data_IF_054062887769
#
_entry.id   IF_054062887769
#
_cell.length_a   1.000
_cell.length_b   1.000
_cell.length_c   1.000
_cell.angle_alpha   90.00
_cell.angle_beta   90.00
_cell.angle_gamma   90.00
#
_symmetry.space_group_name_H-M   'P 1'
#
loop_
_entity.id
_entity.type
_entity.pdbx_description
1 polymer ?
#
# COMPACT_ATOMS: atom_id res chain seq x y z
N UNK A 1 56.55 -22.33 -22.09
CA UNK A 1 55.71 -21.88 -20.52
C UNK A 1 54.59 -20.95 -20.93
N UNK A 2 53.63 -21.27 -21.32
CA UNK A 2 52.51 -20.03 -22.04
C UNK A 2 50.85 -20.69 -21.91
N UNK A 3 50.07 -21.14 -21.34
CA UNK A 3 49.94 -22.00 -21.19
C UNK A 3 48.54 -22.29 -19.89
N UNK A 4 48.93 -21.76 -18.77
CA UNK A 4 47.81 -21.83 -17.89
C UNK A 4 47.07 -20.90 -16.87
N UNK A 5 47.40 -19.12 -17.93
CA UNK A 5 46.57 -18.33 -17.69
C UNK A 5 44.99 -18.68 -18.41
N UNK A 6 44.43 -19.40 -18.99
CA UNK A 6 43.33 -19.24 -19.53
C UNK A 6 42.05 -20.00 -19.01
N UNK A 7 42.96 -20.88 -17.97
CA UNK A 7 41.31 -21.90 -16.44
C UNK A 7 40.63 -20.92 -15.46
N UNK A 8 41.49 -19.27 -15.27
CA UNK A 8 41.00 -18.54 -14.48
C UNK A 8 40.08 -17.61 -15.02
N UNK A 9 39.92 -17.54 -15.73
CA UNK A 9 38.75 -16.93 -16.92
C UNK A 9 37.02 -16.84 -17.10
N UNK A 10 37.15 -18.65 -16.64
CA UNK A 10 35.64 -19.71 -16.08
C UNK A 10 35.16 -19.69 -15.33
N UNK A 11 35.42 -18.68 -14.05
CA UNK A 11 34.92 -17.94 -12.67
C UNK A 11 33.57 -17.03 -12.62
N UNK A 12 33.72 -16.65 -13.87
CA UNK A 12 32.60 -15.76 -13.89
C UNK A 12 30.97 -16.72 -13.00
N UNK A 13 31.44 -16.15 -12.54
CA UNK A 13 30.09 -16.09 -11.29
C UNK A 13 28.54 -16.33 -12.61
N UNK A 14 27.92 -17.62 -12.46
CA UNK A 14 27.02 -17.51 -12.90
C UNK A 14 24.96 -16.97 -12.75
N UNK A 15 25.81 -16.54 -10.84
CA UNK A 15 24.89 -15.85 -9.99
C UNK A 15 24.32 -14.44 -10.58
N UNK A 16 25.11 -13.81 -11.87
CA UNK A 16 24.96 -12.93 -12.35
C UNK A 16 24.17 -12.83 -13.40
N UNK A 17 23.56 -13.72 -13.97
CA UNK A 17 23.40 -14.33 -15.04
C UNK A 17 21.56 -14.68 -14.87
N UNK A 18 21.26 -15.06 -13.16
CA UNK A 18 20.13 -14.55 -12.71
C UNK A 18 19.70 -13.77 -11.95
N UNK A 19 20.23 -12.91 -11.92
CA UNK A 19 19.94 -11.24 -11.48
C UNK A 19 19.00 -10.58 -12.55
N UNK A 20 19.21 -11.33 -13.93
CA UNK A 20 18.14 -10.71 -15.01
C UNK A 20 16.83 -11.32 -14.84
N UNK A 21 17.00 -12.30 -14.40
CA UNK A 21 15.60 -13.63 -14.40
C UNK A 21 14.79 -13.68 -13.33
N UNK A 22 15.02 -13.25 -12.10
CA UNK A 22 13.94 -12.75 -11.16
C UNK A 22 13.25 -11.62 -11.26
N UNK A 23 12.69 -11.00 -11.87
CA UNK A 23 11.84 -9.92 -11.67
C UNK A 23 10.78 -10.43 -11.02
N UNK A 24 10.60 -9.67 -9.71
CA UNK A 24 10.01 -10.72 -9.02
C UNK A 24 8.62 -10.75 -8.80
N UNK A 25 8.10 -11.79 -8.59
CA UNK A 25 6.42 -11.86 -8.90
C UNK A 25 5.51 -10.17 -8.46
N UNK A 26 5.87 -10.12 -8.07
CA UNK A 26 5.81 -9.07 -7.50
C UNK A 26 5.92 -7.57 -7.69
N UNK A 27 6.56 -7.01 -8.69
CA UNK A 27 7.06 -5.92 -9.97
C UNK A 27 6.46 -6.52 -11.37
N UNK A 28 5.55 -7.75 -11.20
CA UNK A 28 4.82 -7.98 -12.25
C UNK A 28 3.17 -7.58 -11.84
N UNK A 29 2.89 -8.09 -10.86
CA UNK A 29 1.92 -7.85 -10.55
C UNK A 29 1.56 -6.10 -10.30
N UNK A 30 2.78 -5.16 -9.57
CA UNK A 30 2.88 -3.74 -9.43
C UNK A 30 2.32 -3.53 -10.98
N UNK A 31 3.13 -3.73 -11.95
CA UNK A 31 3.31 -3.55 -13.23
C UNK A 31 1.73 -3.52 -14.06
N UNK A 32 1.39 -4.65 -13.99
CA UNK A 32 0.28 -5.32 -13.90
C UNK A 32 -1.00 -3.75 -13.83
N UNK A 33 -0.71 -3.76 -12.25
CA UNK A 33 -1.42 -2.87 -11.70
C UNK A 33 -1.43 -1.06 -12.22
N UNK A 34 -0.18 -0.71 -12.41
CA UNK A 34 -0.21 0.35 -12.61
C UNK A 34 -0.93 0.67 -14.43
N UNK A 35 -0.40 -0.55 -14.75
CA UNK A 35 -1.27 -0.74 -16.40
C UNK A 35 -2.52 -0.41 -16.20
N UNK A 36 -2.83 -1.06 -15.95
CA UNK A 36 -4.97 -0.52 -15.37
C UNK A 36 -5.22 0.76 -14.98
N UNK A 37 -4.55 1.36 -13.69
CA UNK A 37 -4.63 2.44 -13.52
C UNK A 37 -4.39 3.30 -14.40
N UNK A 38 -3.60 3.22 -15.41
CA UNK A 38 -3.28 4.05 -16.33
C UNK A 38 -4.42 3.81 -17.60
N UNK A 39 -4.76 2.73 -17.93
CA UNK A 39 -5.57 2.60 -19.19
C UNK A 39 -7.65 3.52 -18.59
N UNK A 40 -7.36 2.86 -16.98
CA UNK A 40 -8.72 3.99 -16.24
C UNK A 40 -8.33 5.47 -16.49
N UNK A 41 -7.52 5.73 -15.48
CA UNK A 41 -7.01 7.52 -16.06
C UNK A 41 -7.42 8.00 -17.01
N UNK A 42 -6.51 7.49 -18.38
CA UNK A 42 -6.77 7.74 -19.79
C UNK A 42 -8.52 7.63 -19.79
N UNK A 43 -8.96 6.47 -20.20
CA UNK A 43 -10.52 7.07 -20.77
C UNK A 43 -10.75 7.57 -19.34
N UNK A 44 -11.13 7.91 -18.29
CA UNK A 44 -11.83 8.69 -18.00
C UNK A 44 -11.41 10.41 -18.03
N UNK A 45 -10.24 10.53 -18.47
CA UNK A 45 -9.99 12.01 -18.82
C UNK A 45 -10.01 12.26 -19.92
N UNK A 46 -9.79 11.58 -21.07
CA UNK A 46 -10.44 11.23 -22.41
C UNK A 46 -12.08 11.51 -22.61
N UNK A 47 -12.74 11.03 -21.81
CA UNK A 47 -14.43 11.35 -21.69
C UNK A 47 -14.61 12.58 -21.02
N UNK A 48 -13.82 13.05 -20.31
CA UNK A 48 -14.39 14.54 -19.93
C UNK A 48 -13.58 15.50 -20.59
N UNK A 49 -12.59 15.07 -21.37
CA UNK A 49 -11.62 15.91 -22.75
C UNK A 49 -12.70 16.06 -23.89
N UNK A 50 -13.28 15.18 -23.85
CA UNK A 50 -14.61 14.83 -25.09
C UNK A 50 -15.84 15.90 -24.72
N UNK A 51 -16.32 15.78 -23.61
CA UNK A 51 -17.16 16.57 -22.96
C UNK A 51 -17.10 18.00 -22.51
N UNK A 52 -15.63 18.66 -22.34
CA UNK A 52 -15.26 19.47 -22.44
C UNK A 52 -15.18 20.59 -24.12
N UNK A 53 -14.69 19.82 -24.67
CA UNK A 53 -14.56 20.05 -26.61
C UNK A 53 -15.99 20.44 -26.64
N UNK A 54 -17.07 19.10 -26.40
CA UNK A 54 -18.31 19.59 -26.82
C UNK A 54 -19.51 20.53 -26.32
N UNK A 55 -18.86 20.85 -25.03
CA UNK A 55 -19.38 22.03 -24.65
C UNK A 55 -19.46 23.16 -24.86
N UNK A 56 -17.87 23.83 -25.29
CA UNK A 56 -17.20 24.70 -26.05
C UNK A 56 -17.66 25.16 -27.32
N UNK A 57 -17.92 24.07 -28.16
CA UNK A 57 -18.28 23.64 -29.52
C UNK A 57 -19.90 24.33 -29.51
N UNK A 58 -20.89 23.96 -28.37
CA UNK A 58 -21.96 24.32 -28.19
C UNK A 58 -22.74 25.27 -27.59
N UNK A 59 -21.31 25.77 -27.23
CA UNK A 59 -21.85 27.86 -26.28
C UNK A 59 -22.65 28.75 -27.07
N UNK A 60 -22.84 28.34 -28.24
CA UNK A 60 -23.96 29.39 -28.94
C UNK A 60 -24.77 29.12 -29.68
N UNK A 61 -25.30 27.89 -29.30
CA UNK A 61 -26.61 27.56 -29.60
C UNK A 61 -27.84 27.75 -28.39
N UNK A 62 -28.82 28.50 -28.77
CA UNK A 62 -30.43 28.82 -28.00
C UNK A 62 -30.49 26.96 -27.32
N UNK A 63 -30.26 26.97 -26.17
CA UNK A 63 -30.82 25.67 -25.05
C UNK A 63 -31.91 25.56 -24.79
N UNK A 64 -32.39 24.83 -25.06
CA UNK A 64 -34.04 24.12 -24.45
C UNK A 64 -33.61 23.95 -23.31
N UNK A 65 -34.86 23.89 -22.49
CA UNK A 65 -34.61 23.37 -21.17
C UNK A 65 -34.53 21.83 -20.62
N UNK A 66 -35.20 21.03 -21.71
CA UNK A 66 -34.84 19.78 -21.72
C UNK A 66 -33.19 19.37 -21.88
N UNK A 67 -32.81 20.04 -22.62
CA UNK A 67 -30.92 19.57 -22.95
C UNK A 67 -30.41 20.51 -22.20
N UNK A 68 -30.55 21.40 -21.66
CA UNK A 68 -29.91 21.98 -20.20
C UNK A 68 -29.90 21.26 -19.36
N UNK A 69 -31.02 20.76 -18.72
CA UNK A 69 -30.96 20.01 -17.88
C UNK A 69 -29.84 18.44 -18.14
N UNK A 70 -29.80 17.70 -19.37
CA UNK A 70 -29.03 16.77 -19.70
C UNK A 70 -27.42 17.16 -19.35
N UNK A 71 -27.44 18.27 -19.87
CA UNK A 71 -26.03 18.68 -19.69
C UNK A 71 -25.32 19.26 -18.62
N UNK A 72 -26.17 19.66 -17.81
CA UNK A 72 -26.21 19.49 -16.26
C UNK A 72 -26.29 18.57 -15.73
N UNK A 73 -26.74 17.24 -16.10
CA UNK A 73 -26.59 16.17 -15.25
C UNK A 73 -25.32 15.28 -15.75
N UNK A 74 -25.09 15.59 -17.35
CA UNK A 74 -23.91 15.02 -17.71
C UNK A 74 -22.53 15.80 -17.24
N UNK A 75 -22.59 16.98 -16.62
CA UNK A 75 -21.58 17.94 -16.25
C UNK A 75 -21.28 17.56 -15.02
N UNK A 76 -22.55 17.10 -14.16
CA UNK A 76 -22.32 16.09 -12.82
C UNK A 76 -21.61 15.10 -13.11
N UNK A 77 -21.72 14.04 -13.78
CA UNK A 77 -21.28 12.93 -13.90
C UNK A 77 -19.67 13.17 -14.14
N UNK A 78 -19.57 14.22 -15.09
CA UNK A 78 -18.06 14.32 -15.47
C UNK A 78 -17.48 14.60 -14.48
N UNK A 79 -17.87 15.61 -13.71
CA UNK A 79 -17.55 16.26 -12.55
C UNK A 79 -16.67 14.77 -11.21
N UNK A 80 -17.78 13.99 -11.23
CA UNK A 80 -17.82 12.68 -10.27
C UNK A 80 -16.77 12.00 -10.74
N UNK A 81 -16.27 11.91 -12.48
CA UNK A 81 -16.02 11.06 -13.39
C UNK A 81 -14.09 11.32 -13.00
N UNK A 82 -14.05 13.07 -12.36
CA UNK A 82 -12.63 12.66 -12.43
C UNK A 82 -12.34 12.30 -10.88
N UNK A 83 -12.96 12.35 -10.25
CA UNK A 83 -12.82 11.76 -8.59
C UNK A 83 -12.50 10.04 -8.46
N UNK A 84 -12.99 9.27 -9.57
CA UNK A 84 -12.83 7.85 -9.73
C UNK A 84 -11.60 7.56 -9.33
N UNK A 85 -10.52 8.11 -10.51
CA UNK A 85 -9.20 7.60 -10.33
C UNK A 85 -8.48 8.12 -9.25
N UNK A 86 -8.60 8.68 -8.49
CA UNK A 86 -8.31 9.23 -6.73
C UNK A 86 -9.03 7.68 -6.00
N UNK A 87 -10.15 7.55 -6.13
CA UNK A 87 -10.26 6.61 -5.49
C UNK A 87 -9.40 4.77 -5.84
N UNK A 88 -9.63 4.75 -7.13
CA UNK A 88 -8.97 3.92 -7.72
C UNK A 88 -7.52 3.81 -7.38
N UNK A 89 -6.89 4.79 -7.68
CA UNK A 89 -5.38 4.94 -6.88
C UNK A 89 -5.31 4.57 -5.23
N UNK A 90 -6.31 5.21 -4.33
CA UNK A 90 -6.23 4.09 -3.01
C UNK A 90 -5.45 2.63 -3.22
N UNK A 91 -6.88 2.30 -3.81
CA UNK A 91 -7.27 0.28 -4.28
C UNK A 91 -5.84 -0.14 -4.80
N UNK A 92 -5.25 0.64 -5.75
CA UNK A 92 -3.88 0.19 -6.29
C UNK A 92 -2.70 0.36 -5.44
N UNK A 93 -2.68 1.04 -4.74
CA UNK A 93 -1.88 1.03 -3.48
C UNK A 93 -1.64 0.08 -2.63
N UNK A 94 -3.28 -0.08 -1.92
CA UNK A 94 -3.56 -1.49 -1.12
C UNK A 94 -3.53 -2.82 -1.73
N UNK A 95 -3.51 -2.93 -3.06
CA UNK A 95 -3.32 -3.94 -3.72
C UNK A 95 -2.06 -4.84 -4.10
N UNK A 96 -0.93 -3.30 -4.34
CA UNK A 96 0.31 -3.78 -4.64
C UNK A 96 1.14 -3.48 -3.79
N UNK A 97 1.23 -2.79 -2.65
CA UNK A 97 2.11 -2.96 -1.77
C UNK A 97 1.77 -3.21 -0.08
N UNK A 98 2.69 -4.80 0.08
CA UNK A 98 2.27 -5.47 1.27
C UNK A 98 2.63 -4.23 2.65
N UNK A 99 3.76 -3.68 2.26
CA UNK A 99 3.95 -2.92 3.59
C UNK A 99 2.43 -1.72 3.86
N UNK A 100 2.28 -1.51 2.60
CA UNK A 100 0.69 -0.48 2.78
C UNK A 100 -0.09 -1.10 3.39
N UNK A 101 -0.48 -2.28 3.17
CA UNK A 101 -1.35 -3.68 3.91
C UNK A 101 -1.35 -3.37 5.02
N UNK A 102 0.22 -3.85 6.15
CA UNK A 102 0.12 -4.10 7.04
C UNK A 102 0.18 -2.72 7.73
N UNK A 103 0.44 -1.45 7.64
CA UNK A 103 0.18 -0.32 8.15
C UNK A 103 -1.24 -0.03 8.00
N UNK A 104 -1.74 -0.36 6.81
CA UNK A 104 -3.34 -0.36 6.92
C UNK A 104 -4.10 -1.18 8.05
N UNK A 105 -3.26 -2.35 8.00
CA UNK A 105 -3.67 -2.65 8.61
C UNK A 105 -3.56 -2.83 10.61
N UNK A 106 -2.81 -2.24 10.35
CA UNK A 106 -1.87 -1.68 12.07
C UNK A 106 -2.90 -0.37 12.36
N UNK A 107 -2.66 0.68 11.78
CA UNK A 107 -3.86 1.30 11.50
C UNK A 107 -5.88 1.19 11.74
N UNK A 108 -5.93 0.17 11.32
CA UNK A 108 -7.29 -0.40 11.45
C UNK A 108 -7.34 -0.86 12.74
N UNK A 109 -6.19 -2.22 13.10
CA UNK A 109 -6.22 -2.25 14.51
C UNK A 109 -5.96 -1.01 15.68
N UNK A 110 -5.22 -0.01 15.61
CA UNK A 110 -5.57 0.86 16.37
C UNK A 110 -7.10 1.64 16.32
N UNK A 111 -7.79 1.69 15.43
CA UNK A 111 -9.05 2.35 15.16
C UNK A 111 -9.97 1.50 15.92
N UNK A 112 -9.96 0.42 15.59
CA UNK A 112 -10.99 -0.98 15.80
C UNK A 112 -10.26 -1.81 17.26
N UNK A 113 -9.10 -1.74 17.49
CA UNK A 113 -8.24 -2.13 19.00
C UNK A 113 -8.46 -1.01 19.79
N UNK A 114 -9.43 -0.29 20.16
CA UNK A 114 -9.27 0.44 21.42
C UNK A 114 -9.34 -0.96 22.75
N UNK A 115 -8.23 -1.73 23.53
CA UNK A 115 -8.34 -2.35 24.74
C UNK A 115 -7.39 -3.23 24.88
N UNK A 116 -6.52 -4.02 24.02
CA UNK A 116 -5.57 -4.95 24.14
C UNK A 116 -4.19 -5.37 24.40
N UNK A 117 -3.90 -4.38 23.78
CA UNK A 117 -2.41 -4.47 23.76
C UNK A 117 -2.08 -3.43 25.42
N UNK A 118 -2.79 -2.77 25.95
CA UNK A 118 -2.34 -2.43 27.09
C UNK A 118 -2.21 -3.56 28.30
N UNK A 119 -3.06 -4.54 27.91
CA UNK A 119 -2.87 -5.92 29.56
C UNK A 119 -2.01 -6.64 29.00
N UNK A 120 -1.35 -7.00 28.20
CA UNK A 120 0.16 -7.77 27.81
C UNK A 120 0.64 -7.42 28.18
N UNK A 121 1.41 -5.86 28.68
CA UNK A 121 2.66 -5.44 28.73
C UNK A 121 2.42 -5.44 30.31
N UNK A 122 1.07 -5.11 30.71
CA UNK A 122 0.95 -4.67 32.26
C UNK A 122 0.93 -6.37 33.44
N UNK A 123 0.87 -7.12 32.29
CA UNK A 123 1.04 -8.57 33.12
C UNK A 123 2.56 -8.95 33.60
N UNK A 124 3.09 -8.64 32.42
CA UNK A 124 4.25 -9.29 32.43
C UNK A 124 5.43 -8.36 33.33
N UNK A 125 4.99 -7.01 33.31
CA UNK A 125 5.63 -6.21 34.64
C UNK A 125 5.24 -6.73 35.88
N UNK A 126 3.44 -6.92 36.02
CA UNK A 126 3.80 -7.50 37.37
C UNK A 126 4.15 -8.88 37.86
N UNK A 127 4.14 -9.21 36.63
CA UNK A 127 5.42 -10.71 37.20
C UNK A 127 6.39 -10.70 37.42
N UNK A 128 6.88 -9.78 36.80
CA UNK A 128 8.59 -9.08 37.23
C UNK A 128 8.39 -9.48 38.75
N UNK A 129 7.57 -8.30 38.95
CA UNK A 129 7.73 -7.32 40.40
C UNK A 129 7.31 -8.09 41.36
N UNK A 130 6.31 -9.54 41.24
CA UNK A 130 6.34 -10.39 41.74
C UNK A 130 7.50 -11.52 42.27
N UNK A 131 8.47 -11.78 40.93
CA UNK A 131 9.45 -12.82 41.43
C UNK A 131 10.64 -12.14 41.98
N UNK A 132 10.64 -10.91 41.86
CA UNK A 132 11.72 -10.04 42.69
C UNK A 132 11.49 -9.97 44.14
N UNK A 133 10.08 -9.88 44.31
CA UNK A 133 9.79 -9.85 45.82
C UNK A 133 9.83 -11.12 47.07
N UNK A 134 9.61 -11.74 45.73
CA UNK A 134 9.93 -13.41 46.56
C UNK A 134 11.03 -14.02 46.80
N UNK A 135 12.12 -13.48 45.60
CA UNK A 135 13.62 -13.52 46.03
C UNK A 135 14.35 -12.64 47.14
N UNK A 136 13.86 -11.55 47.56
CA UNK A 136 13.89 -10.65 48.33
C UNK A 136 13.55 -11.16 49.68
N UNK A 137 12.50 -11.81 50.19
CA UNK A 137 11.68 -12.65 51.13
C UNK A 137 12.30 -14.09 51.97
N UNK A 138 13.52 -14.81 50.65
CA UNK A 138 13.62 -15.92 50.98
C UNK A 138 14.90 -15.79 51.37
N UNK A 139 15.68 -14.40 50.93
CA UNK A 139 16.84 -13.99 51.53
C UNK A 139 16.91 -13.38 52.86
N UNK A 140 15.73 -12.62 52.95
CA UNK A 140 15.64 -12.39 54.51
C UNK A 140 15.35 -13.33 55.42
N UNK A 141 14.32 -14.28 55.09
CA UNK A 141 14.18 -15.34 55.54
C UNK A 141 15.59 -16.85 56.19
N UNK A 142 16.14 -16.41 55.28
CA UNK A 142 17.45 -17.30 55.33
C UNK A 142 18.65 -16.67 56.86
N UNK A 143 18.95 -15.42 56.41
CA UNK A 143 19.64 -14.57 56.96
C UNK A 143 19.04 -14.23 58.49
N UNK A 144 17.95 -14.53 58.61
CA UNK A 144 17.52 -14.42 60.03
C UNK A 144 17.26 -16.16 61.03
N UNK A 145 18.00 -16.87 60.32
CA UNK A 145 17.88 -18.42 61.03
C UNK A 145 19.45 -19.05 61.02
N UNK A 146 20.10 -17.76 61.22
CA UNK A 146 21.67 -18.12 61.37
C UNK A 146 22.07 -17.35 62.23
#
# INVERSE_FOLDING_TARGET
MAFRNARQLRSIPRQQRHQFRTMNKKDFQLLRCLYVLDIVYICFTLFASIFNVYQASTQDQIRTPLRSAVENFLNRIAAFSYHIPFCISFFVFLCASKAFRQEMKHIMYKICGKDRIGMHEQENIQLHDRKDNKDLNIVINVVSTV
#
